data_IF_197829592739
#
_entry.id   IF_197829592739
#
_cell.length_a   1.000
_cell.length_b   1.000
_cell.length_c   1.000
_cell.angle_alpha   90.00
_cell.angle_beta   90.00
_cell.angle_gamma   90.00
#
_symmetry.space_group_name_H-M   'P 1'
#
loop_
_entity.id
_entity.type
_entity.pdbx_description
1 polymer ?
#
# COMPACT_ATOMS: atom_id res chain seq x y z
N UNK A 1 -14.11 -6.70 5.38
CA UNK A 1 -13.85 -6.67 4.30
C UNK A 1 -12.61 -7.00 3.73
N UNK A 2 -11.58 -8.07 3.25
CA UNK A 2 -10.31 -8.53 3.15
C UNK A 2 -9.93 -7.71 1.89
N UNK A 3 -8.81 -7.59 2.06
CA UNK A 3 -7.76 -6.80 1.04
C UNK A 3 -7.60 -8.18 -0.12
N UNK A 4 -7.80 -8.41 -1.44
CA UNK A 4 -7.50 -9.45 -2.53
C UNK A 4 -6.04 -9.49 -3.31
N UNK A 5 -5.34 -10.61 -3.44
CA UNK A 5 -4.78 -10.10 -4.31
C UNK A 5 -4.87 -9.57 -5.94
N UNK A 6 -6.33 -9.86 -6.07
CA UNK A 6 -6.62 -9.12 -7.71
C UNK A 6 -6.48 -7.79 -7.54
N UNK A 7 -6.57 -7.14 -6.00
CA UNK A 7 -6.97 -5.90 -5.82
C UNK A 7 -5.56 -5.39 -5.67
N UNK A 8 -4.87 -6.02 -4.96
CA UNK A 8 -3.27 -5.74 -5.20
C UNK A 8 -2.66 -5.62 -6.51
N UNK A 9 -2.96 -6.68 -7.22
CA UNK A 9 -2.53 -6.15 -8.43
C UNK A 9 -2.66 -5.12 -9.70
N UNK A 10 -4.57 -5.06 -9.49
CA UNK A 10 -4.91 -3.89 -9.91
C UNK A 10 -4.18 -2.47 -10.01
N UNK A 11 -3.62 -2.45 -8.47
CA UNK A 11 -3.06 -1.49 -8.15
C UNK A 11 -2.14 -1.10 -8.49
N UNK A 12 -0.88 -2.45 -8.78
CA UNK A 12 0.15 -2.28 -9.09
C UNK A 12 0.55 -1.66 -10.41
N UNK A 13 -0.89 -1.78 -11.22
CA UNK A 13 -0.61 -1.75 -12.36
C UNK A 13 -0.58 -0.14 -12.65
N UNK A 14 -0.86 0.85 -12.10
CA UNK A 14 -0.56 1.93 -11.93
C UNK A 14 0.97 2.80 -11.16
N UNK A 15 1.22 1.62 -10.73
CA UNK A 15 2.56 1.79 -10.06
C UNK A 15 3.76 1.59 -11.06
N UNK A 16 4.91 2.50 -11.37
CA UNK A 16 6.07 2.28 -11.93
C UNK A 16 6.82 1.21 -11.28
N UNK A 17 7.59 0.16 -12.06
CA UNK A 17 8.53 -0.61 -11.87
C UNK A 17 9.51 -0.51 -10.81
N UNK A 18 10.22 1.12 -11.24
CA UNK A 18 11.06 1.62 -10.06
C UNK A 18 10.59 2.33 -8.84
N UNK A 19 9.13 1.89 -8.44
CA UNK A 19 9.22 2.57 -7.49
C UNK A 19 9.44 1.83 -6.10
N UNK A 20 10.29 2.47 -5.02
CA UNK A 20 10.07 1.84 -3.57
C UNK A 20 8.84 1.65 -2.91
N UNK A 21 8.72 0.30 -2.76
CA UNK A 21 8.08 0.15 -2.00
C UNK A 21 8.36 -0.31 -0.07
N UNK A 22 7.89 0.60 0.61
CA UNK A 22 7.05 0.35 2.00
C UNK A 22 6.15 0.13 2.45
N UNK A 23 5.97 -0.47 4.01
CA UNK A 23 5.26 -0.71 4.66
C UNK A 23 5.13 -0.32 5.96
N UNK A 24 4.08 1.06 6.42
CA UNK A 24 3.34 1.31 6.65
C UNK A 24 2.08 0.69 8.27
N UNK A 25 2.33 1.03 9.38
CA UNK A 25 1.35 0.56 10.13
C UNK A 25 0.82 1.50 11.05
N UNK A 26 -0.17 2.24 11.14
CA UNK A 26 -0.79 3.40 11.73
C UNK A 26 -1.49 2.52 13.25
N UNK A 27 -0.68 2.98 14.21
CA UNK A 27 -1.81 2.45 15.58
C UNK A 27 -1.97 3.75 16.32
N UNK A 28 -3.67 3.54 15.55
CA UNK A 28 -4.70 4.05 16.87
C UNK A 28 -5.30 3.44 17.29
N UNK A 29 -6.93 3.44 17.44
CA UNK A 29 -7.37 2.74 18.17
C UNK A 29 -7.83 1.25 17.17
N UNK A 30 -7.08 1.73 15.84
CA UNK A 30 -7.47 0.16 15.06
C UNK A 30 -5.61 0.03 14.09
N UNK A 31 -5.86 -1.02 13.84
CA UNK A 31 -4.33 -1.30 13.18
C UNK A 31 -4.57 -1.25 11.94
N UNK A 32 -3.72 -0.22 11.08
CA UNK A 32 -3.74 -0.86 9.24
C UNK A 32 -2.83 -0.83 9.07
N UNK A 33 -2.72 -1.38 7.79
CA UNK A 33 -1.66 -1.46 7.53
C UNK A 33 -1.61 -0.85 6.02
N UNK A 34 -1.11 -0.22 5.37
CA UNK A 34 -0.15 0.80 3.99
C UNK A 34 0.51 -0.46 3.58
N UNK A 35 0.78 -0.11 1.92
CA UNK A 35 1.85 -0.44 0.98
C UNK A 35 1.70 0.95 0.44
N UNK A 36 3.22 1.91 0.47
CA UNK A 36 3.48 2.86 0.07
C UNK A 36 4.56 3.02 -1.09
N UNK A 37 4.00 3.37 -2.16
CA UNK A 37 4.95 3.04 -3.61
C UNK A 37 5.35 4.46 -3.33
N UNK A 38 6.59 4.99 -3.46
CA UNK A 38 7.12 6.17 -3.95
C UNK A 38 8.39 6.21 -5.36
N UNK A 39 7.75 7.27 -6.07
CA UNK A 39 8.01 6.95 -6.79
C UNK A 39 8.71 8.90 -7.27
N UNK A 40 10.15 8.41 -8.32
CA UNK A 40 10.53 9.89 -8.40
C UNK A 40 10.26 10.48 -9.87
N UNK A 41 9.78 11.61 -10.26
CA UNK A 41 9.59 11.91 -11.46
C UNK A 41 11.04 12.84 -12.09
N UNK A 42 10.91 12.70 -13.38
CA UNK A 42 11.80 13.55 -13.65
C UNK A 42 12.48 14.85 -12.95
N UNK A 43 11.61 15.25 -12.77
CA UNK A 43 11.69 16.67 -12.56
C UNK A 43 12.15 16.59 -10.61
N UNK A 44 12.32 15.71 -10.46
CA UNK A 44 12.25 15.54 -8.97
C UNK A 44 11.82 15.78 -8.24
N UNK A 45 10.60 15.54 -8.32
CA UNK A 45 9.35 15.68 -7.13
C UNK A 45 9.07 14.14 -7.53
N UNK A 46 8.82 14.26 -5.95
CA UNK A 46 8.37 13.15 -4.84
C UNK A 46 6.65 12.95 -4.91
N UNK A 47 6.42 11.37 -5.70
CA UNK A 47 4.97 10.98 -5.29
C UNK A 47 4.97 9.55 -4.84
N UNK A 48 3.93 9.69 -3.76
CA UNK A 48 3.81 8.52 -3.30
C UNK A 48 2.61 8.02 -2.85
N UNK A 49 2.06 6.79 -3.43
CA UNK A 49 0.64 6.25 -3.71
C UNK A 49 0.74 5.25 -2.37
N UNK A 50 -0.81 5.35 -2.18
CA UNK A 50 -0.97 4.47 -0.53
C UNK A 50 -2.02 3.62 -0.67
N UNK A 51 -1.82 1.92 -0.89
CA UNK A 51 -3.07 0.88 -0.83
C UNK A 51 -3.49 1.13 0.31
N UNK A 52 -3.64 0.79 1.21
CA UNK A 52 -4.90 0.21 2.53
C UNK A 52 -4.89 -1.34 2.31
N UNK A 53 -4.37 -1.87 3.48
CA UNK A 53 -4.64 -3.20 3.25
C UNK A 53 -5.39 -3.45 4.90
N UNK A 54 -6.49 -4.11 4.45
CA UNK A 54 -7.88 -4.56 5.15
C UNK A 54 -7.35 -5.95 5.78
N UNK A 55 -7.22 -6.20 7.00
CA UNK A 55 -6.98 -6.92 7.96
C UNK A 55 -8.33 -7.01 9.34
N UNK A 56 -8.64 -8.67 9.09
CA UNK A 56 -9.51 -9.20 9.88
C UNK A 56 -9.33 -10.09 11.07
N UNK A 57 -9.32 -9.18 12.44
CA UNK A 57 -8.47 -9.81 13.48
C UNK A 57 -8.83 -11.51 13.69
N UNK A 58 -10.18 -11.56 13.57
CA UNK A 58 -10.64 -13.08 13.63
C UNK A 58 -9.84 -14.42 12.48
N UNK A 59 -9.00 -13.56 11.51
CA UNK A 59 -8.57 -14.65 10.77
C UNK A 59 -7.20 -15.28 10.96
N UNK A 60 -6.50 -14.52 11.99
CA UNK A 60 -6.00 -15.11 12.52
C UNK A 60 -6.19 -15.83 14.06
N UNK A 61 -6.58 -16.14 14.57
CA UNK A 61 -7.42 -17.26 15.53
C UNK A 61 -7.37 -18.42 15.10
#
# INVERSE_FOLDING_TARGET
MRTTAKELKKWLENINDDSLISISTYKNNREKNFIIATQFNDNGKIEEKEFTVSIEDNEFQ
#
